data_IF_735687460181
#
_entry.id   IF_735687460181
#
_cell.length_a   1.000
_cell.length_b   1.000
_cell.length_c   1.000
_cell.angle_alpha   90.00
_cell.angle_beta   90.00
_cell.angle_gamma   90.00
#
_symmetry.space_group_name_H-M   'P 1'
#
loop_
_entity.id
_entity.type
_entity.pdbx_description
1 polymer ?
#
# COMPACT_ATOMS: atom_id res chain seq x y z
N UNK A 1 37.06 -9.82 5.54
CA UNK A 1 35.89 -10.26 5.86
C UNK A 1 35.87 -11.51 6.41
N UNK A 2 35.42 -12.57 7.09
CA UNK A 2 35.90 -14.08 7.22
C UNK A 2 34.30 -14.51 6.69
N UNK A 3 33.97 -15.31 5.82
CA UNK A 3 32.74 -16.23 5.21
C UNK A 3 32.59 -17.03 6.43
N UNK A 4 31.46 -17.24 6.84
CA UNK A 4 30.90 -18.29 7.16
C UNK A 4 30.13 -19.49 6.60
N UNK A 5 30.73 -20.64 6.66
CA UNK A 5 29.56 -21.48 5.59
C UNK A 5 28.92 -22.71 6.27
N UNK A 6 27.60 -22.62 6.04
CA UNK A 6 27.17 -23.65 6.64
C UNK A 6 25.99 -24.69 5.74
N UNK A 7 26.01 -25.68 6.36
CA UNK A 7 25.64 -27.06 5.18
C UNK A 7 24.12 -27.50 6.22
N UNK A 8 23.24 -27.54 5.39
CA UNK A 8 21.96 -27.83 6.49
C UNK A 8 21.62 -28.95 5.84
N UNK A 9 21.35 -30.00 6.88
CA UNK A 9 20.17 -31.44 6.16
C UNK A 9 18.77 -31.26 5.66
N UNK A 10 18.34 -31.64 5.03
CA UNK A 10 17.27 -31.54 4.81
C UNK A 10 16.06 -32.60 5.50
N UNK A 11 15.56 -32.05 6.63
CA UNK A 11 15.15 -33.21 7.37
C UNK A 11 13.60 -33.99 6.67
N UNK A 12 12.50 -32.83 5.65
CA UNK A 12 11.60 -33.09 4.97
C UNK A 12 11.29 -32.17 3.92
N UNK A 13 10.42 -32.08 3.18
CA UNK A 13 10.10 -31.32 2.09
C UNK A 13 8.57 -31.19 2.32
N UNK A 14 8.01 -30.13 1.93
CA UNK A 14 6.63 -30.08 1.75
C UNK A 14 6.27 -29.34 0.10
N UNK A 15 5.52 -29.88 -0.40
CA UNK A 15 5.29 -30.05 -2.16
C UNK A 15 3.77 -29.29 -2.32
N UNK A 16 2.91 -28.95 -1.10
CA UNK A 16 2.30 -28.23 -1.28
C UNK A 16 1.98 -27.12 -2.70
N UNK A 17 2.90 -26.43 -2.46
CA UNK A 17 2.71 -25.33 -3.94
C UNK A 17 3.64 -25.41 -4.77
N UNK A 18 3.88 -26.96 -5.29
CA UNK A 18 4.56 -27.43 -6.45
C UNK A 18 4.29 -27.19 -7.49
N UNK A 19 3.06 -26.86 -7.40
CA UNK A 19 2.29 -26.19 -9.14
C UNK A 19 2.65 -24.66 -8.94
N UNK A 20 3.01 -24.03 -8.37
CA UNK A 20 4.00 -22.87 -8.26
C UNK A 20 5.36 -22.41 -7.88
N UNK A 21 6.08 -23.30 -8.04
CA UNK A 21 7.59 -23.82 -8.54
C UNK A 21 8.20 -23.53 -6.89
N UNK A 22 7.23 -23.62 -5.96
CA UNK A 22 7.81 -23.80 -4.59
C UNK A 22 7.65 -25.00 -3.72
N UNK A 23 8.85 -25.43 -3.04
CA UNK A 23 8.84 -26.37 -2.37
C UNK A 23 9.26 -25.83 -1.37
N UNK A 24 8.86 -26.08 0.00
CA UNK A 24 9.17 -25.45 1.28
C UNK A 24 10.42 -26.79 1.69
N UNK A 25 11.40 -26.52 2.34
CA UNK A 25 12.51 -27.48 2.81
C UNK A 25 12.31 -27.65 4.29
N UNK A 26 12.35 -27.93 5.43
CA UNK A 26 12.53 -28.14 7.14
C UNK A 26 14.11 -28.75 6.73
N UNK A 27 14.61 -27.51 7.51
CA UNK A 27 16.27 -27.87 7.85
C UNK A 27 16.57 -28.18 9.39
N UNK A 28 17.86 -29.15 9.10
CA UNK A 28 18.35 -29.95 10.21
C UNK A 28 19.96 -29.18 10.34
N UNK A 29 20.53 -29.42 11.47
CA UNK A 29 21.73 -28.45 11.71
C UNK A 29 22.52 -29.36 12.66
N UNK A 30 23.27 -30.57 12.70
CA UNK A 30 24.29 -30.80 13.38
C UNK A 30 23.08 -32.08 13.91
N UNK A 31 22.60 -32.71 13.10
CA UNK A 31 21.46 -33.90 13.19
C UNK A 31 19.93 -33.24 14.06
N UNK A 32 20.16 -31.93 14.31
CA UNK A 32 19.08 -31.35 15.23
C UNK A 32 18.32 -30.66 14.23
N UNK A 33 17.14 -30.47 14.65
CA UNK A 33 15.94 -29.84 13.97
C UNK A 33 16.04 -28.42 13.96
N UNK A 34 16.18 -27.48 13.03
CA UNK A 34 16.35 -25.50 13.37
C UNK A 34 14.95 -25.17 13.10
N UNK A 35 14.81 -24.14 14.27
CA UNK A 35 13.44 -23.20 14.15
C UNK A 35 13.10 -22.73 12.47
N UNK A 36 14.06 -22.93 11.67
CA UNK A 36 13.49 -22.60 10.07
C UNK A 36 13.12 -23.49 9.29
N UNK A 37 12.69 -23.26 7.87
CA UNK A 37 12.45 -23.46 6.58
C UNK A 37 13.15 -22.73 5.78
N UNK A 38 13.93 -23.60 4.84
CA UNK A 38 14.16 -22.88 3.47
C UNK A 38 13.00 -22.95 2.31
N UNK A 39 12.87 -21.68 1.90
CA UNK A 39 11.63 -21.66 0.65
C UNK A 39 12.49 -21.59 -0.61
N UNK A 40 11.88 -22.39 -1.22
CA UNK A 40 12.93 -22.83 -2.34
C UNK A 40 11.55 -22.54 -3.99
N UNK A 41 12.34 -21.22 -4.73
CA UNK A 41 11.32 -21.20 -6.20
C UNK A 41 12.05 -21.62 -6.78
N UNK A 42 11.48 -22.53 -7.95
CA UNK A 42 12.29 -22.65 -9.12
C UNK A 42 13.36 -23.19 -9.65
N UNK A 43 14.01 -23.88 -8.17
CA UNK A 43 15.27 -24.57 -7.68
C UNK A 43 15.76 -23.65 -6.59
N UNK A 44 16.17 -22.57 -6.51
CA UNK A 44 16.80 -21.78 -6.10
C UNK A 44 16.54 -20.96 -4.55
N UNK A 45 17.29 -21.32 -3.57
CA UNK A 45 16.68 -20.72 -1.96
C UNK A 45 16.46 -18.90 -2.40
N UNK A 46 14.98 -18.81 -2.07
CA UNK A 46 14.78 -17.50 -1.89
C UNK A 46 14.54 -17.02 -0.57
N UNK A 47 14.32 -17.33 0.78
CA UNK A 47 14.45 -17.63 1.80
C UNK A 47 14.49 -18.31 2.77
N UNK A 48 14.99 -18.02 4.43
CA UNK A 48 14.85 -18.59 5.43
C UNK A 48 14.00 -17.99 6.56
N UNK A 49 12.82 -18.83 6.51
CA UNK A 49 11.91 -17.95 7.56
C UNK A 49 11.71 -19.07 8.84
N UNK A 50 10.85 -18.55 9.24
CA UNK A 50 10.52 -19.44 10.50
C UNK A 50 9.47 -20.34 9.92
N UNK A 51 9.83 -22.19 10.96
CA UNK A 51 8.67 -22.87 10.50
C UNK A 51 7.57 -22.68 10.50
N UNK A 52 6.90 -21.97 11.39
CA UNK A 52 5.92 -21.23 11.34
C UNK A 52 4.90 -20.39 10.24
N UNK A 53 6.00 -19.91 9.06
CA UNK A 53 5.55 -19.27 8.50
C UNK A 53 4.70 -19.78 7.42
N UNK A 54 2.90 -19.22 7.10
CA UNK A 54 2.43 -19.38 6.01
C UNK A 54 2.85 -18.92 4.73
N UNK A 55 3.52 -20.25 4.03
CA UNK A 55 3.84 -19.62 2.55
C UNK A 55 2.54 -19.70 1.85
N UNK A 56 2.34 -17.93 1.24
CA UNK A 56 1.21 -17.82 0.34
C UNK A 56 1.85 -17.74 -0.96
N UNK A 57 1.57 -18.56 -2.40
CA UNK A 57 2.33 -17.56 -3.52
C UNK A 57 1.55 -16.66 -3.97
N UNK A 58 2.58 -15.88 -4.84
CA UNK A 58 2.04 -14.86 -5.30
C UNK A 58 0.61 -14.90 -6.20
N UNK A 59 1.41 -15.79 -7.30
CA UNK A 59 0.00 -16.15 -8.65
C UNK A 59 -1.14 -16.93 -7.60
N UNK A 60 -0.68 -17.85 -6.58
CA UNK A 60 -1.97 -18.32 -5.99
C UNK A 60 -3.25 -16.81 -5.49
N UNK A 61 -2.34 -16.19 -4.09
CA UNK A 61 -3.29 -15.25 -4.01
C UNK A 61 -4.01 -14.10 -5.07
N UNK A 62 -2.95 -14.04 -6.54
CA UNK A 62 -3.78 -13.27 -7.40
C UNK A 62 -4.93 -13.54 -7.88
N UNK A 63 -5.15 -15.43 -7.89
CA UNK A 63 -6.16 -15.78 -8.45
C UNK A 63 -7.09 -16.11 -7.58
N UNK A 64 -7.17 -15.51 -6.18
CA UNK A 64 -7.70 -15.52 -5.24
C UNK A 64 -8.64 -14.66 -5.30
N UNK A 65 -7.49 -13.53 -5.28
CA UNK A 65 -7.69 -11.79 -4.43
C UNK A 65 -8.26 -11.04 -6.05
N UNK A 66 -8.06 -11.29 -7.13
CA UNK A 66 -8.55 -10.20 -8.61
C UNK A 66 -10.05 -10.68 -8.76
N UNK A 67 -10.84 -11.72 -8.45
CA UNK A 67 -12.04 -11.75 -8.88
C UNK A 67 -12.59 -10.73 -7.78
N UNK A 68 -12.31 -10.71 -6.27
CA UNK A 68 -12.89 -10.18 -5.57
C UNK A 68 -12.93 -8.24 -5.87
N UNK A 69 -11.42 -7.94 -5.99
CA UNK A 69 -11.74 -6.96 -6.38
C UNK A 69 -12.50 -6.53 -7.23
N UNK A 70 -12.37 -7.10 -8.63
CA UNK A 70 -13.32 -6.91 -9.95
C UNK A 70 -14.31 -6.93 -9.65
N UNK A 71 -15.21 -7.42 -8.21
CA UNK A 71 -16.60 -7.31 -8.08
C UNK A 71 -16.85 -5.76 -7.35
N UNK A 72 -16.27 -5.25 -6.98
CA UNK A 72 -16.27 -3.86 -6.68
C UNK A 72 -15.72 -3.14 -7.62
N UNK A 73 -15.34 -3.16 -9.00
CA UNK A 73 -14.97 -2.52 -10.47
C UNK A 73 -13.88 -1.98 -10.23
N UNK A 74 -12.53 -2.86 -9.23
CA UNK A 74 -11.24 -2.11 -9.69
C UNK A 74 -10.32 -3.10 -10.69
N UNK A 75 -9.84 -2.48 -11.45
CA UNK A 75 -8.87 -3.49 -12.43
C UNK A 75 -7.58 -3.54 -12.08
N UNK A 76 -6.65 -4.39 -12.50
CA UNK A 76 -5.43 -4.51 -12.51
C UNK A 76 -4.58 -3.67 -13.60
N UNK A 77 -3.93 -2.87 -13.05
CA UNK A 77 -2.94 -2.11 -13.64
C UNK A 77 -1.60 -2.57 -14.11
N UNK A 78 -0.90 -2.59 -14.97
CA UNK A 78 0.82 -3.35 -15.22
C UNK A 78 1.08 -2.09 -14.37
N UNK A 79 1.86 -2.53 -13.27
CA UNK A 79 3.18 -1.52 -12.83
C UNK A 79 4.60 -2.16 -12.92
N UNK A 80 5.43 -1.72 -13.26
CA UNK A 80 7.30 -2.06 -12.86
C UNK A 80 7.51 -2.49 -11.31
N UNK A 81 6.51 -2.31 -10.49
CA UNK A 81 6.81 -3.18 -9.03
C UNK A 81 5.87 -4.76 -9.30
N UNK A 82 5.66 -5.01 -10.07
CA UNK A 82 4.81 -6.00 -10.06
C UNK A 82 5.21 -7.69 -9.73
N UNK A 83 6.38 -7.51 -10.19
CA UNK A 83 7.23 -9.18 -9.90
C UNK A 83 8.98 -8.28 -9.46
N UNK A 84 8.90 -7.30 -8.13
CA UNK A 84 10.07 -7.51 -7.85
C UNK A 84 11.09 -8.47 -7.11
N UNK A 85 11.91 -9.35 -8.54
CA UNK A 85 12.49 -10.58 -8.26
C UNK A 85 11.52 -11.78 -8.04
N UNK A 86 11.95 -12.82 -7.47
CA UNK A 86 11.15 -14.40 -7.69
C UNK A 86 10.31 -14.14 -6.31
N UNK A 87 10.76 -13.62 -5.46
CA UNK A 87 9.89 -13.88 -3.89
C UNK A 87 8.74 -12.43 -3.61
N UNK A 88 9.12 -11.07 -4.39
CA UNK A 88 8.01 -10.10 -4.14
C UNK A 88 7.02 -10.32 -4.99
N UNK A 89 5.58 -9.61 -4.56
CA UNK A 89 4.49 -9.40 -5.33
C UNK A 89 4.07 -7.83 -4.86
N UNK A 90 3.86 -6.75 -6.10
CA UNK A 90 3.37 -5.13 -5.95
C UNK A 90 2.44 -5.33 -7.22
N UNK A 91 0.99 -5.72 -6.80
CA UNK A 91 -0.24 -4.94 -7.42
C UNK A 91 -0.75 -4.12 -7.21
N UNK A 92 -1.11 -3.25 -8.00
CA UNK A 92 -2.45 -1.62 -8.22
C UNK A 92 -3.53 -2.17 -8.99
N UNK A 93 -4.87 -2.07 -8.48
CA UNK A 93 -5.96 -1.65 -9.10
C UNK A 93 -6.46 -0.98 -8.87
N UNK A 94 -7.10 -0.25 -10.24
CA UNK A 94 -7.39 0.81 -9.94
C UNK A 94 -8.88 1.06 -10.79
N UNK A 95 -9.78 1.82 -9.81
CA UNK A 95 -11.17 1.92 -10.66
C UNK A 95 -11.47 3.10 -11.47
N UNK A 96 -11.68 2.37 -12.72
CA UNK A 96 -11.68 3.39 -14.24
C UNK A 96 -12.37 4.47 -14.09
N UNK A 97 -13.48 4.27 -13.51
CA UNK A 97 -14.61 5.70 -13.35
C UNK A 97 -13.83 6.72 -12.31
N UNK A 98 -13.86 7.89 -13.10
CA UNK A 98 -13.98 8.63 -12.62
C UNK A 98 -14.45 9.76 -11.75
N UNK A 99 -14.31 9.82 -10.36
CA UNK A 99 -15.41 10.44 -9.17
C UNK A 99 -14.55 11.90 -9.77
N UNK A 100 -15.85 12.88 -10.31
CA UNK A 100 -15.16 13.74 -10.07
C UNK A 100 -15.83 15.25 -9.10
N UNK A 101 -14.90 15.25 -8.41
CA UNK A 101 -14.94 16.38 -7.64
C UNK A 101 -14.53 17.32 -7.96
N UNK A 102 -15.39 18.41 -7.87
CA UNK A 102 -14.54 20.26 -8.34
C UNK A 102 -14.51 20.01 -10.04
N UNK A 103 -14.72 19.13 -11.04
CA UNK A 103 -14.36 18.55 -12.44
C UNK A 103 -12.42 18.21 -12.21
N UNK A 104 -11.76 18.29 -11.04
CA UNK A 104 -11.04 16.93 -10.87
C UNK A 104 -11.52 15.77 -10.86
N UNK A 105 -10.93 14.75 -11.84
CA UNK A 105 -11.17 13.35 -11.91
C UNK A 105 -10.05 12.78 -10.82
N UNK A 106 -10.91 12.16 -9.84
CA UNK A 106 -9.84 11.11 -8.61
C UNK A 106 -10.30 9.91 -8.83
N UNK A 107 -9.42 9.13 -8.60
CA UNK A 107 -9.13 7.53 -9.13
C UNK A 107 -8.97 6.62 -7.59
N UNK A 108 -10.11 5.55 -7.39
CA UNK A 108 -9.59 5.30 -6.11
C UNK A 108 -8.95 3.85 -6.83
N UNK A 109 -8.12 3.35 -5.56
CA UNK A 109 -7.43 2.10 -6.06
C UNK A 109 -7.04 1.01 -4.77
N UNK A 110 -6.87 0.13 -5.00
CA UNK A 110 -5.95 -0.82 -4.30
C UNK A 110 -4.62 -1.32 -4.55
N UNK A 111 -3.61 -1.33 -3.66
CA UNK A 111 -2.09 -2.12 -3.87
C UNK A 111 -2.35 -2.93 -2.73
N UNK A 112 -1.96 -4.13 -3.33
CA UNK A 112 -1.73 -5.25 -2.72
C UNK A 112 -0.35 -5.17 -2.55
N UNK A 113 0.22 -5.94 -1.94
CA UNK A 113 1.98 -6.49 -1.34
C UNK A 113 1.68 -7.60 -1.20
N UNK A 114 2.62 -8.69 -1.15
CA UNK A 114 3.34 -10.05 -0.97
C UNK A 114 4.38 -10.57 -1.11
N UNK A 115 5.12 -11.19 -0.13
CA UNK A 115 6.18 -12.25 -0.52
C UNK A 115 6.38 -13.47 0.43
N UNK A 116 6.65 -14.19 -0.19
CA UNK A 116 7.32 -15.84 -0.31
C UNK A 116 8.55 -15.70 1.19
N UNK A 117 8.99 -14.97 0.83
CA UNK A 117 10.68 -15.02 1.87
C UNK A 117 10.73 -14.42 2.92
N UNK A 118 9.47 -13.81 3.77
CA UNK A 118 9.56 -13.00 4.65
C UNK A 118 9.59 -11.78 5.03
N UNK A 119 9.98 -10.92 3.47
CA UNK A 119 11.08 -9.68 3.63
C UNK A 119 9.68 -8.54 2.88
N UNK A 120 8.48 -8.86 2.96
CA UNK A 120 7.26 -7.84 3.31
C UNK A 120 6.35 -8.92 3.52
N UNK A 121 5.21 -8.43 4.25
CA UNK A 121 3.91 -9.07 5.04
C UNK A 121 2.96 -8.80 4.01
N UNK A 122 2.15 -9.48 3.74
CA UNK A 122 0.97 -9.92 3.34
C UNK A 122 0.19 -8.05 3.48
N UNK A 123 -0.07 -7.64 2.59
CA UNK A 123 -0.45 -5.95 2.94
C UNK A 123 -1.53 -5.33 1.82
N UNK A 124 -2.84 -4.97 2.31
CA UNK A 124 -3.93 -4.03 1.41
C UNK A 124 -3.84 -2.95 1.85
N UNK A 125 -3.78 -1.94 0.97
CA UNK A 125 -3.43 -0.38 0.72
C UNK A 125 -4.61 0.47 -0.10
N UNK A 126 -5.92 0.28 0.47
CA UNK A 126 -7.08 1.33 -0.09
C UNK A 126 -6.48 2.86 -0.18
N UNK A 127 -6.62 3.29 -1.65
CA UNK A 127 -5.99 4.71 -1.66
C UNK A 127 -6.55 5.57 -2.91
N UNK A 128 -6.48 6.96 -2.28
CA UNK A 128 -7.23 7.52 -3.62
C UNK A 128 -5.96 8.81 -4.15
N UNK A 129 -6.00 8.76 -5.80
CA UNK A 129 -5.05 9.96 -6.30
C UNK A 129 -5.65 10.57 -7.09
N UNK A 130 -5.69 11.84 -7.42
CA UNK A 130 -6.20 12.68 -8.71
C UNK A 130 -5.16 12.57 -9.62
N UNK A 131 -6.12 13.30 -11.06
CA UNK A 131 -5.81 13.01 -12.09
C UNK A 131 -4.61 14.47 -12.50
N UNK A 132 -4.42 15.18 -11.56
CA UNK A 132 -3.36 15.76 -11.59
C UNK A 132 -2.21 15.62 -10.74
N UNK A 133 -2.13 14.88 -10.63
CA UNK A 133 -1.19 14.23 -10.12
C UNK A 133 -0.44 13.24 -11.20
N UNK A 134 -0.69 13.22 -12.42
CA UNK A 134 -0.93 12.21 -14.03
C UNK A 134 0.58 12.22 -14.33
N UNK A 135 1.80 12.58 -13.80
CA UNK A 135 3.10 12.46 -14.19
C UNK A 135 3.47 10.59 -13.94
N UNK A 136 2.20 10.03 -13.66
CA UNK A 136 2.74 8.27 -13.15
C UNK A 136 3.18 8.59 -11.89
N UNK A 137 2.82 9.35 -10.73
CA UNK A 137 3.14 9.37 -9.67
C UNK A 137 2.08 9.19 -8.44
N UNK A 138 1.58 7.46 -8.17
CA UNK A 138 0.57 6.80 -7.65
C UNK A 138 1.91 7.70 -5.98
N UNK A 139 3.05 8.12 -6.23
CA UNK A 139 3.46 8.71 -4.77
C UNK A 139 2.49 9.38 -4.06
N UNK A 140 1.68 10.21 -4.34
CA UNK A 140 0.35 11.36 -4.23
C UNK A 140 -0.47 10.68 -3.52
N UNK A 141 -0.52 9.47 -3.24
CA UNK A 141 -1.52 8.45 -2.79
C UNK A 141 -2.05 8.89 -1.28
N UNK A 142 -3.03 8.92 -1.17
CA UNK A 142 -4.00 9.17 0.52
C UNK A 142 -4.50 7.70 0.67
N UNK A 143 -3.77 7.35 1.63
CA UNK A 143 -4.23 5.89 1.91
C UNK A 143 -5.39 5.95 2.85
N UNK A 144 -6.57 5.64 1.65
CA UNK A 144 -7.79 5.75 2.99
C UNK A 144 -8.10 4.51 4.18
N UNK A 145 -7.22 3.56 3.88
CA UNK A 145 -7.40 2.12 4.43
C UNK A 145 -6.16 1.43 4.80
N UNK A 146 -5.72 0.41 5.52
CA UNK A 146 -4.45 -0.14 5.35
C UNK A 146 -4.23 -1.47 6.27
N UNK A 147 -4.77 -2.07 5.86
CA UNK A 147 -4.57 -3.97 6.29
C UNK A 147 -2.80 -4.64 6.34
N UNK A 148 -2.80 -4.90 7.24
CA UNK A 148 -1.22 -5.83 7.07
C UNK A 148 -1.27 -6.84 8.10
N UNK A 149 -1.07 -8.09 7.70
CA UNK A 149 -0.96 -9.18 8.12
C UNK A 149 0.48 -10.27 7.65
N UNK A 150 0.84 -10.44 9.56
CA UNK A 150 2.02 -11.43 9.44
C UNK A 150 1.66 -12.77 9.00
N UNK A 151 2.38 -13.42 7.91
CA UNK A 151 2.30 -14.67 7.09
C UNK A 151 2.14 -15.79 8.83
N UNK A 152 1.32 -16.19 9.45
CA UNK A 152 1.15 -16.44 10.76
C UNK A 152 -0.52 -17.51 10.78
N UNK A 153 -0.61 -18.45 10.64
CA UNK A 153 -1.74 -18.99 10.53
C UNK A 153 -2.23 -19.42 9.67
N UNK A 154 -3.60 -20.29 9.12
CA UNK A 154 -3.81 -20.49 7.81
C UNK A 154 -4.46 -20.47 6.53
N UNK A 155 -3.92 -20.81 5.38
CA UNK A 155 -4.39 -19.87 4.71
C UNK A 155 -5.74 -19.52 4.28
N UNK A 156 -6.42 -20.26 4.74
CA UNK A 156 -7.90 -19.97 4.65
C UNK A 156 -8.29 -18.66 5.50
N UNK A 157 -8.09 -18.37 6.81
CA UNK A 157 -8.28 -17.84 7.65
C UNK A 157 -7.16 -16.38 7.14
N UNK A 158 -6.14 -16.40 6.57
CA UNK A 158 -5.76 -15.41 5.87
C UNK A 158 -6.25 -14.65 4.83
N UNK A 159 -7.23 -15.64 3.83
CA UNK A 159 -7.87 -15.36 2.48
C UNK A 159 -9.28 -14.50 3.59
N UNK A 160 -9.93 -15.02 3.85
CA UNK A 160 -11.05 -14.47 4.60
C UNK A 160 -10.66 -12.82 5.35
N UNK A 161 -9.35 -13.14 6.43
CA UNK A 161 -9.42 -11.54 6.69
C UNK A 161 -8.90 -10.37 5.21
N UNK A 162 -8.50 -11.18 4.64
CA UNK A 162 -8.25 -9.95 3.26
C UNK A 162 -9.65 -9.82 2.36
N UNK A 163 -10.09 -10.64 2.32
CA UNK A 163 -11.79 -10.71 1.82
C UNK A 163 -12.53 -9.46 2.58
N UNK A 164 -12.64 -9.46 3.95
CA UNK A 164 -12.86 -8.11 4.96
C UNK A 164 -12.40 -7.09 4.81
N UNK A 165 -11.32 -7.05 4.55
CA UNK A 165 -10.12 -5.99 4.27
C UNK A 165 -10.28 -5.15 2.91
N UNK A 166 -11.05 -5.80 1.80
CA UNK A 166 -11.54 -5.40 0.66
C UNK A 166 -12.38 -4.76 0.68
N UNK A 167 -13.53 -5.27 1.68
CA UNK A 167 -15.11 -5.03 1.80
C UNK A 167 -14.70 -3.63 2.32
N UNK A 168 -13.80 -3.63 3.55
CA UNK A 168 -13.83 -2.33 4.07
C UNK A 168 -12.67 -1.21 3.37
N UNK A 169 -11.87 -1.72 2.52
CA UNK A 169 -11.62 -0.37 1.66
C UNK A 169 -12.43 0.14 0.52
N UNK A 170 -13.46 -0.43 0.04
CA UNK A 170 -14.45 -0.04 -1.07
C UNK A 170 -15.06 0.62 -0.19
N UNK A 171 -15.62 0.43 1.13
CA UNK A 171 -17.08 0.90 1.94
C UNK A 171 -15.78 2.68 2.12
N UNK A 172 -14.60 2.29 3.08
CA UNK A 172 -13.90 3.40 2.83
C UNK A 172 -13.30 4.76 2.26
N UNK A 173 -12.75 3.97 0.98
CA UNK A 173 -12.56 4.83 0.06
C UNK A 173 -13.82 5.57 -0.57
N UNK A 174 -15.37 5.12 -0.82
CA UNK A 174 -16.19 6.29 -1.07
C UNK A 174 -16.52 7.15 -0.28
N UNK A 175 -16.22 7.23 1.23
CA UNK A 175 -16.53 8.04 1.90
C UNK A 175 -15.17 8.84 1.84
N UNK A 176 -14.21 8.87 1.07
CA UNK A 176 -13.37 9.59 1.20
C UNK A 176 -13.94 10.76 -0.01
N UNK A 177 -14.72 10.50 -1.12
CA UNK A 177 -15.09 10.99 -1.61
C UNK A 177 -16.13 12.27 -1.49
N UNK A 178 -16.84 11.85 -0.33
CA UNK A 178 -17.99 12.41 0.50
C UNK A 178 -17.07 13.49 1.49
N UNK A 179 -15.90 13.14 1.71
CA UNK A 179 -15.10 14.24 2.13
C UNK A 179 -14.82 15.22 1.53
N UNK A 180 -14.09 14.94 0.24
CA UNK A 180 -14.02 15.83 -0.82
C UNK A 180 -15.00 16.80 -0.71
N UNK A 181 -16.00 16.39 -1.12
CA UNK A 181 -17.42 17.36 -1.63
C UNK A 181 -17.44 17.90 -0.60
N UNK A 182 -17.65 17.50 0.73
CA UNK A 182 -17.65 18.23 2.28
C UNK A 182 -16.99 19.44 2.52
N UNK A 183 -15.77 19.44 1.84
CA UNK A 183 -14.61 20.23 1.77
C UNK A 183 -14.81 21.11 0.74
N UNK A 184 -15.47 21.27 -0.44
CA UNK A 184 -15.90 21.99 -1.51
C UNK A 184 -17.02 22.97 -0.44
N UNK A 185 -17.39 22.52 0.14
CA UNK A 185 -18.83 23.38 0.88
C UNK A 185 -18.13 24.26 2.13
N UNK A 186 -17.38 23.37 2.78
CA UNK A 186 -16.52 24.71 3.95
C UNK A 186 -16.27 25.80 3.61
N UNK A 187 -16.32 26.80 4.06
CA UNK A 187 -15.36 27.57 4.17
C UNK A 187 -13.91 27.38 4.87
N UNK A 188 -12.97 27.98 4.15
CA UNK A 188 -11.11 27.78 5.00
C UNK A 188 -11.34 28.52 6.19
N UNK A 189 -10.77 28.54 7.58
CA UNK A 189 -11.03 28.99 8.19
C UNK A 189 -9.61 29.02 9.17
N UNK A 190 -9.48 30.39 9.62
CA UNK A 190 -8.03 30.59 10.45
C UNK A 190 -7.45 29.97 11.38
N UNK A 191 -8.41 28.33 11.79
CA UNK A 191 -8.29 27.83 12.96
C UNK A 191 -7.25 27.01 12.23
N UNK A 192 -7.79 26.32 10.55
CA UNK A 192 -6.93 25.76 10.25
C UNK A 192 -6.06 25.99 9.47
N UNK A 193 -5.57 27.40 9.07
CA UNK A 193 -4.14 27.90 8.58
C UNK A 193 -3.43 27.65 9.60
N UNK A 194 -3.83 28.34 10.84
CA UNK A 194 -2.58 28.28 12.06
C UNK A 194 -2.26 26.81 12.39
N UNK A 195 -3.50 26.15 12.23
CA UNK A 195 -2.58 24.36 12.06
C UNK A 195 -1.76 23.91 11.36
N UNK A 196 -2.26 24.09 10.03
CA UNK A 196 -0.65 24.34 9.14
C UNK A 196 0.54 24.78 9.28
N UNK A 197 0.23 25.92 9.66
CA UNK A 197 1.69 26.93 9.78
C UNK A 197 2.08 27.08 10.95
N UNK A 198 1.62 25.57 12.27
CA UNK A 198 2.48 25.47 13.16
C UNK A 198 3.03 23.95 12.65
N UNK A 199 2.67 23.36 12.21
CA UNK A 199 3.12 21.90 11.11
C UNK A 199 4.09 22.01 9.89
N UNK A 200 3.54 23.06 9.38
CA UNK A 200 4.72 22.81 7.85
C UNK A 200 5.53 23.88 7.97
N UNK A 201 6.52 23.62 7.00
CA UNK A 201 7.49 24.78 6.77
C UNK A 201 6.62 26.26 6.10
N UNK A 202 6.89 28.01 6.55
CA UNK A 202 6.47 28.70 5.43
C UNK A 202 6.48 28.29 4.53
N UNK A 203 7.27 28.00 3.82
CA UNK A 203 7.38 27.64 2.09
C UNK A 203 6.84 26.46 1.60
N UNK A 204 6.36 25.76 2.44
CA UNK A 204 5.00 24.68 1.67
C UNK A 204 3.53 25.43 2.02
N UNK A 205 3.40 26.61 2.90
CA UNK A 205 1.90 27.16 3.06
C UNK A 205 1.40 27.53 1.34
N UNK A 206 2.44 28.17 0.91
CA UNK A 206 2.02 29.51 -0.35
C UNK A 206 1.10 30.28 0.64
N UNK A 207 0.64 31.38 0.32
CA UNK A 207 0.00 32.60 1.16
C UNK A 207 -1.51 32.11 1.06
N UNK A 208 -1.79 31.15 1.77
CA UNK A 208 -3.24 30.73 2.03
C UNK A 208 -4.06 31.97 3.09
N UNK A 209 -3.19 32.86 3.47
CA UNK A 209 -3.63 33.99 4.42
C UNK A 209 -5.08 34.26 4.04
N UNK A 210 -4.84 34.80 2.05
CA UNK A 210 -6.05 35.75 1.23
C UNK A 210 -6.84 34.72 1.06
N UNK A 211 -7.18 33.30 1.38
CA UNK A 211 -8.19 32.23 1.38
C UNK A 211 -9.03 31.88 2.78
N UNK A 212 -8.84 32.68 3.60
CA UNK A 212 -9.42 32.55 5.04
C UNK A 212 -10.71 33.39 4.71
N UNK A 213 -11.68 32.77 4.81
CA UNK A 213 -13.31 33.10 4.49
C UNK A 213 -13.82 33.51 3.19
N UNK A 214 -12.76 33.24 2.45
CA UNK A 214 -12.96 33.73 0.99
C UNK A 214 -12.93 32.08 -0.01
N UNK A 215 -12.15 31.69 0.17
CA UNK A 215 -12.06 30.42 -0.06
C UNK A 215 -12.97 29.00 0.33
N UNK A 216 -12.61 28.19 -0.35
CA UNK A 216 -12.95 26.47 0.59
C UNK A 216 -11.47 26.13 0.88
N UNK A 217 -12.18 24.81 1.94
CA UNK A 217 -11.04 24.01 2.31
C UNK A 217 -11.00 23.17 1.43
N UNK A 218 -11.22 23.26 0.39
CA UNK A 218 -10.99 22.48 -0.75
C UNK A 218 -9.06 23.16 -1.82
N UNK A 219 -10.24 24.47 -2.14
CA UNK A 219 -9.04 25.26 -2.49
C UNK A 219 -7.59 25.36 -1.52
N UNK A 220 -7.63 25.49 -0.36
CA UNK A 220 -6.74 25.35 0.96
C UNK A 220 -5.85 24.71 0.52
N UNK A 221 -6.81 22.95 0.57
CA UNK A 221 -5.75 21.99 0.65
C UNK A 221 -5.51 21.55 -0.68
N UNK A 222 -5.99 22.14 -2.19
CA UNK A 222 -5.32 22.10 -2.95
C UNK A 222 -3.98 22.60 -3.26
N UNK A 223 -4.07 23.89 -2.97
CA UNK A 223 -3.10 24.59 -2.97
C UNK A 223 -1.63 24.33 -2.07
N UNK A 224 -2.34 24.12 -1.00
CA UNK A 224 -0.99 23.17 -0.45
C UNK A 224 -0.26 22.12 -0.84
N UNK A 225 -1.00 21.20 -1.40
CA UNK A 225 -0.66 20.00 -1.43
C UNK A 225 -0.07 19.70 -2.71
N UNK A 226 -0.46 20.94 -3.87
CA UNK A 226 -0.21 21.04 -5.54
C UNK A 226 1.56 21.43 -5.07
N UNK A 227 1.30 22.51 -3.76
CA UNK A 227 2.83 23.29 -3.73
C UNK A 227 3.90 22.33 -2.86
N UNK A 228 3.40 21.39 -2.22
CA UNK A 228 4.32 20.62 -1.48
C UNK A 228 5.16 19.59 -2.84
N UNK A 229 4.10 19.16 -3.83
CA UNK A 229 4.61 17.98 -4.69
C UNK A 229 5.39 18.72 -5.80
N UNK A 230 4.61 19.80 -6.54
CA UNK A 230 5.51 20.07 -7.39
C UNK A 230 6.69 21.47 -8.11
N UNK A 231 6.44 22.39 -6.11
CA UNK A 231 6.80 23.41 -6.45
C UNK A 231 8.14 23.17 -5.56
N UNK A 232 8.32 22.39 -4.25
CA UNK A 232 9.19 21.84 -3.15
C UNK A 232 10.25 20.84 -3.70
N UNK A 233 11.38 20.86 -4.21
CA UNK A 233 11.98 19.99 -4.49
C UNK A 233 12.23 19.30 -2.84
N UNK A 234 11.96 18.36 -2.55
CA UNK A 234 12.56 17.09 -1.06
C UNK A 234 12.12 15.92 -1.64
N UNK A 235 13.07 15.08 -1.16
CA UNK A 235 12.85 13.68 -0.88
C UNK A 235 11.30 13.42 -0.98
N UNK A 236 10.89 12.35 -1.64
CA UNK A 236 9.50 11.19 -1.77
C UNK A 236 8.80 11.17 -0.29
N UNK A 237 9.81 10.86 1.02
CA UNK A 237 9.44 10.48 1.89
C UNK A 237 9.44 11.91 2.59
N UNK A 238 9.76 12.57 2.17
CA UNK A 238 9.54 14.18 3.05
C UNK A 238 8.29 14.88 2.77
N UNK A 239 7.68 14.58 1.07
CA UNK A 239 6.53 15.04 0.44
C UNK A 239 5.68 14.02 1.37
N UNK A 240 5.58 13.21 1.60
CA UNK A 240 4.84 11.95 2.18
C UNK A 240 4.07 12.36 3.82
N UNK A 241 5.52 12.69 4.67
CA UNK A 241 5.28 12.89 6.10
C UNK A 241 4.29 14.30 5.50
N UNK A 242 4.67 15.62 4.98
CA UNK A 242 4.13 16.57 5.18
C UNK A 242 2.82 16.07 4.69
N UNK A 243 2.25 15.69 3.89
CA UNK A 243 1.27 14.68 3.05
C UNK A 243 0.06 14.59 4.33
N UNK A 244 0.25 13.87 5.03
CA UNK A 244 -0.01 13.27 6.24
C UNK A 244 -0.30 14.02 7.21
N UNK A 245 0.27 15.41 7.55
CA UNK A 245 0.04 16.68 7.93
C UNK A 245 -1.02 17.16 7.63
N UNK A 246 -1.08 17.67 6.24
CA UNK A 246 -2.24 18.06 5.73
C UNK A 246 -3.61 17.52 5.51
N UNK A 247 -2.97 16.30 5.24
CA UNK A 247 -4.92 15.40 5.86
C UNK A 247 -5.62 15.44 6.53
N UNK A 248 -4.16 15.41 7.99
CA UNK A 248 -4.67 14.94 9.21
C UNK A 248 -5.32 16.60 9.49
N UNK A 249 -5.10 17.86 8.92
CA UNK A 249 -5.39 19.23 9.12
C UNK A 249 -6.90 19.11 8.78
N UNK A 250 -7.09 18.42 7.66
CA UNK A 250 -8.57 18.79 6.63
C UNK A 250 -9.67 17.65 6.90
N UNK A 251 -8.76 16.63 7.94
CA UNK A 251 -10.01 15.88 7.97
C UNK A 251 -10.51 14.43 7.71
N UNK A 252 -8.91 14.21 6.51
CA UNK A 252 -9.07 13.30 5.65
C UNK A 252 -8.48 11.88 5.76
#
# INVERSE_FOLDING_TARGET
>A
MGKLHVEFEIESEDLKWQEYDIVEKYLRYNGKPTRFKGIVKSGELVGLVSRSYTVIPNEFLVEQIVPLVEQYGYEPIDSPARKAGKAKYIQYFIKPELEKVDGEGIHLGILLRNSIDGTLSLGLEGFSYRTRCGNGVIMGKEAVYKFTRRHVGTVEGILSEIEEAIAQINKTSLRILEKYSHMMRVKFEEKKYNELEKRLPKKDLVDLSRMIGTGTDWDAFNEVTQNIWWNNKGSVLGQYSKMQVVNKVFGI
#
